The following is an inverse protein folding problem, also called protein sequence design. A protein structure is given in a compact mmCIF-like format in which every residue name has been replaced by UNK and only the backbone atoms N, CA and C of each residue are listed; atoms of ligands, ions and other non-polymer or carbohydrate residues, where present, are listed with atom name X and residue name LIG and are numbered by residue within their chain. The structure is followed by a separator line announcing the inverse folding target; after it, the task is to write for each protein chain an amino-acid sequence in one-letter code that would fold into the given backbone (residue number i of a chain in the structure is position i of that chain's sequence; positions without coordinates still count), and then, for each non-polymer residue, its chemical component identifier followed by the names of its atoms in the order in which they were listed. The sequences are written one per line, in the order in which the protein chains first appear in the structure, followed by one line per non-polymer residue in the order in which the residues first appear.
data_IF_928960132173
#
_entry.id   IF_928960132173
#
_cell.length_a   1.000
_cell.length_b   1.000
_cell.length_c   1.000
_cell.angle_alpha   90.00
_cell.angle_beta   90.00
_cell.angle_gamma   90.00
#
_symmetry.space_group_name_H-M   'P 1'
#
loop_
_entity.id
_entity.type
_entity.pdbx_description
1 polymer ?
#
# COMPACT_ATOMS: atom_id res chain seq x y z
N UNK A 1 2.58 -4.33 4.96
CA UNK A 1 1.12 -3.89 4.19
C UNK A 1 0.29 -4.49 3.18
N UNK A 2 1.49 -3.89 2.18
CA UNK A 2 1.36 -4.16 0.59
C UNK A 2 0.30 -5.16 0.12
N UNK A 3 0.75 -6.21 0.99
CA UNK A 3 -0.03 -7.80 0.79
C UNK A 3 -1.69 -7.12 1.08
N UNK A 4 -2.39 -6.56 1.58
CA UNK A 4 -3.20 -5.85 2.17
C UNK A 4 -3.80 -5.17 1.41
N UNK A 5 -3.18 -4.02 0.90
CA UNK A 5 -3.12 -3.07 -0.03
C UNK A 5 -3.85 -3.79 -1.20
N UNK A 6 -2.99 -4.55 -1.72
CA UNK A 6 -3.35 -5.78 -2.83
C UNK A 6 -4.50 -6.27 -3.01
N UNK A 7 -5.14 -6.86 -1.79
CA UNK A 7 -6.67 -7.45 -1.38
C UNK A 7 -7.65 -6.36 -1.77
N UNK A 8 -7.70 -5.12 -1.03
CA UNK A 8 -8.24 -4.16 -0.83
C UNK A 8 -7.96 -3.30 -2.54
N UNK A 9 -7.32 -3.40 -3.42
CA UNK A 9 -7.22 -3.00 -4.78
C UNK A 9 -8.22 -3.98 -5.28
N UNK A 10 -7.98 -5.19 -4.98
CA UNK A 10 -8.64 -6.32 -5.81
C UNK A 10 -10.11 -6.19 -5.53
N UNK A 11 -10.80 -5.69 -5.15
CA UNK A 11 -12.46 -5.83 -4.38
C UNK A 11 -12.42 -4.13 -5.14
N UNK A 12 -11.72 -2.96 -4.96
CA UNK A 12 -11.83 -2.08 -5.49
C UNK A 12 -12.06 -1.98 -7.05
N UNK A 13 -11.31 -2.86 -7.74
CA UNK A 13 -11.33 -2.96 -9.12
C UNK A 13 -12.66 -3.81 -9.63
N UNK A 14 -12.97 -4.42 -8.80
CA UNK A 14 -14.58 -5.58 -8.83
C UNK A 14 -15.36 -4.66 -8.96
N UNK A 15 -15.72 -3.02 -7.94
CA UNK A 15 -16.88 -2.90 -7.43
C UNK A 15 -16.63 -1.09 -8.33
N UNK A 16 -15.49 -0.98 -8.77
CA UNK A 16 -15.29 0.21 -10.26
C UNK A 16 -16.57 -0.05 -10.99
N UNK A 17 -16.96 1.65 -10.97
CA UNK A 17 -18.30 1.19 -12.53
C UNK A 17 -17.58 2.01 -13.27
N UNK A 18 -17.03 3.12 -13.22
CA UNK A 18 -16.58 3.96 -14.14
C UNK A 18 -14.83 3.71 -14.59
N UNK A 19 -14.04 2.68 -14.57
CA UNK A 19 -12.43 2.58 -14.09
C UNK A 19 -12.00 2.75 -13.33
N UNK A 20 -12.06 4.13 -12.87
CA UNK A 20 -11.29 5.05 -11.80
C UNK A 20 -11.57 4.22 -10.48
N UNK A 21 -10.67 4.43 -10.14
CA UNK A 21 -10.16 4.10 -8.47
C UNK A 21 -9.51 4.88 -7.58
N UNK A 22 -9.34 5.22 -6.29
CA UNK A 22 -8.53 6.20 -5.89
C UNK A 22 -8.34 5.90 -4.94
N UNK A 23 -6.73 6.46 -4.75
CA UNK A 23 -5.53 6.20 -4.09
C UNK A 23 -5.43 7.43 -3.17
N UNK A 24 -5.63 7.59 -2.11
CA UNK A 24 -5.03 8.81 -1.29
C UNK A 24 -3.75 7.90 -0.33
N UNK A 25 -2.65 8.97 -0.79
CA UNK A 25 -1.24 8.80 0.01
C UNK A 25 -0.63 9.87 1.02
N UNK A 26 -0.05 9.88 1.70
CA UNK A 26 0.20 10.82 2.83
C UNK A 26 1.34 11.09 1.97
N UNK A 27 2.77 10.23 2.99
CA UNK A 27 4.22 10.81 2.42
C UNK A 27 4.96 10.37 1.80
N UNK A 28 5.32 10.33 0.37
CA UNK A 28 6.43 9.76 -0.66
C UNK A 28 8.05 8.77 0.03
N UNK A 29 7.36 8.23 0.93
CA UNK A 29 8.49 7.96 1.80
C UNK A 29 8.45 6.19 1.78
N UNK A 30 9.28 5.45 1.74
CA UNK A 30 10.37 4.24 1.53
C UNK A 30 8.52 3.28 2.18
N UNK A 31 8.52 2.13 1.11
CA UNK A 31 7.47 1.60 1.48
C UNK A 31 5.68 2.00 1.05
N UNK A 32 5.54 3.04 1.29
CA UNK A 32 4.36 4.18 0.41
C UNK A 32 4.02 3.44 -1.08
N UNK A 33 5.24 3.35 -1.69
CA UNK A 33 5.52 3.09 -3.42
C UNK A 33 4.80 2.03 -3.60
N UNK A 34 5.59 0.98 -2.85
CA UNK A 34 4.87 -0.11 -2.27
C UNK A 34 3.49 -0.60 -2.49
N UNK A 35 2.91 0.05 -1.37
CA UNK A 35 1.62 0.28 -1.05
C UNK A 35 0.37 0.29 -1.87
N UNK A 36 1.15 1.28 -2.72
CA UNK A 36 0.53 2.22 -3.92
C UNK A 36 0.19 1.19 -5.12
N UNK A 37 1.30 0.88 -5.30
CA UNK A 37 1.57 -0.65 -6.40
C UNK A 37 1.01 -1.72 -6.50
N UNK A 38 0.71 -2.31 -4.99
CA UNK A 38 0.17 -3.43 -4.83
C UNK A 38 -0.85 -3.20 -5.07
N UNK A 39 -1.67 -1.56 -4.63
CA UNK A 39 -2.91 -1.90 -4.69
C UNK A 39 -3.28 -1.60 -6.31
N UNK A 40 -2.50 -0.74 -6.66
CA UNK A 40 -3.11 -1.00 -8.67
C UNK A 40 -2.69 -2.49 -8.84
N UNK A 41 -2.01 -2.70 -9.01
CA UNK A 41 -2.17 -4.68 -9.46
C UNK A 41 -3.17 -5.07 -8.72
N UNK A 42 -3.46 -5.01 -7.64
CA UNK A 42 -4.80 -5.73 -7.24
C UNK A 42 -6.16 -5.03 -8.00
N UNK A 43 -5.81 -4.03 -8.59
CA UNK A 43 -7.05 -2.83 -9.03
C UNK A 43 -7.17 -4.07 -10.91
N UNK A 44 -5.83 -4.07 -10.93
CA UNK A 44 -5.64 -4.28 -12.61
C UNK A 44 -5.79 -6.03 -12.61
N UNK A 45 -6.00 -6.76 -11.72
CA UNK A 45 -6.31 -7.85 -11.39
C UNK A 45 -7.90 -8.70 -11.85
N UNK A 46 -8.21 -7.52 -11.29
CA UNK A 46 -10.04 -7.93 -11.12
C UNK A 46 -10.53 -6.71 -12.58
N UNK A 47 -9.98 -5.79 -12.63
CA UNK A 47 -10.46 -5.24 -13.59
C UNK A 47 -8.97 -4.03 -14.58
N UNK A 48 -8.57 -5.09 -15.74
CA UNK A 48 -7.20 -4.64 -16.23
C UNK A 48 -7.20 -3.11 -16.86
N UNK A 49 -8.21 -2.73 -17.38
CA UNK A 49 -8.67 -1.56 -17.85
C UNK A 49 -8.81 -0.38 -16.98
N UNK A 50 -8.98 -0.60 -15.66
CA UNK A 50 -8.85 0.57 -14.40
C UNK A 50 -8.02 1.16 -13.84
N UNK A 51 -7.90 2.62 -14.00
CA UNK A 51 -7.10 3.20 -13.51
C UNK A 51 -6.57 3.70 -11.56
N UNK A 52 -5.98 3.93 -11.61
CA UNK A 52 -5.65 4.07 -10.11
C UNK A 52 -5.61 6.11 -10.20
N UNK A 53 -6.46 6.53 -10.36
CA UNK A 53 -6.06 8.07 -9.41
C UNK A 53 -5.25 8.28 -8.37
N UNK A 54 -4.01 8.83 -8.59
CA UNK A 54 -3.64 8.90 -6.76
C UNK A 54 -3.02 10.35 -6.81
N UNK A 55 -3.70 10.47 -4.89
CA UNK A 55 -3.27 11.86 -4.70
C UNK A 55 -2.43 11.70 -3.29
N UNK A 56 -1.67 12.75 -3.11
CA UNK A 56 -0.78 13.29 -1.89
C UNK A 56 -1.48 13.71 -1.06
N UNK A 57 -2.02 13.96 0.12
CA UNK A 57 -2.15 14.69 1.22
C UNK A 57 -1.26 15.56 1.71
N UNK A 58 -0.05 15.37 1.72
CA UNK A 58 1.17 16.20 1.71
C UNK A 58 1.52 17.32 0.80
N UNK A 59 1.26 16.83 -0.48
CA UNK A 59 1.50 17.97 -1.86
C UNK A 59 0.49 19.34 -1.49
N UNK A 60 1.32 20.19 -1.89
CA UNK A 60 0.93 21.97 -1.71
C UNK A 60 -0.06 21.39 -2.82
N UNK A 61 -1.19 22.54 -2.71
CA UNK A 61 -2.08 23.45 -3.57
C UNK A 61 -2.91 22.19 -4.79
N UNK A 62 -2.77 21.18 -3.58
CA UNK A 62 -3.77 20.28 -4.36
C UNK A 62 -4.89 19.94 -3.64
N UNK A 63 -6.43 19.21 -3.93
CA UNK A 63 -7.36 18.66 -3.02
C UNK A 63 -7.78 17.90 -4.02
N UNK A 64 -7.27 16.44 -3.10
CA UNK A 64 -8.04 15.36 -3.89
C UNK A 64 -8.92 14.93 -3.95
N UNK A 65 -9.96 15.60 -3.07
CA UNK A 65 -11.63 15.81 -3.23
C UNK A 65 -12.22 16.31 -4.72
N UNK A 66 -11.80 17.21 -5.09
CA UNK A 66 -11.97 17.77 -5.94
C UNK A 66 -11.54 17.08 -7.13
N UNK A 67 -10.42 16.32 -7.20
CA UNK A 67 -9.60 15.69 -8.61
C UNK A 67 -10.62 14.35 -8.94
N UNK A 68 -10.59 13.71 -7.53
CA UNK A 68 -11.41 12.23 -7.32
C UNK A 68 -12.96 12.62 -7.94
N UNK A 69 -13.64 13.79 -7.49
CA UNK A 69 -14.69 14.36 -8.50
C UNK A 69 -14.81 14.30 -9.27
N UNK A 70 -13.91 14.80 -10.23
CA UNK A 70 -13.42 15.22 -11.36
C UNK A 70 -13.74 14.36 -12.27
N UNK A 71 -13.10 13.08 -12.19
CA UNK A 71 -12.64 12.14 -12.67
C UNK A 71 -14.19 10.37 -12.40
N UNK A 72 -14.98 11.13 -11.48
CA UNK A 72 -16.08 10.39 -10.86
C UNK A 72 -15.79 9.42 -10.12
N UNK A 73 -14.95 9.26 -8.94
CA UNK A 73 -14.15 8.31 -8.84
C UNK A 73 -14.93 8.04 -7.38
N UNK A 74 -15.65 7.22 -7.22
CA UNK A 74 -16.69 6.65 -6.12
C UNK A 74 -16.10 5.26 -5.11
N UNK A 75 -14.76 4.87 -5.29
CA UNK A 75 -14.18 3.89 -4.92
C UNK A 75 -12.63 4.27 -4.36
N UNK A 76 -12.62 4.75 -2.71
CA UNK A 76 -11.22 5.34 -2.67
C UNK A 76 -10.24 4.45 -1.36
N UNK A 77 -9.17 4.30 -1.53
CA UNK A 77 -8.39 3.41 -0.58
C UNK A 77 -7.91 4.79 0.20
N UNK A 78 -8.42 4.96 1.46
CA UNK A 78 -7.86 6.52 2.21
C UNK A 78 -6.84 5.96 3.25
N UNK A 79 -6.67 6.73 4.23
CA UNK A 79 -5.77 6.23 5.45
C UNK A 79 -5.93 5.04 6.14
N UNK A 80 -4.96 3.81 6.29
CA UNK A 80 -5.36 3.12 7.23
C UNK A 80 -5.88 3.58 8.77
N UNK A 81 -6.79 3.21 9.14
CA UNK A 81 -7.41 3.78 10.87
C UNK A 81 -6.09 3.39 12.04
N UNK A 82 -5.72 4.52 12.15
CA UNK A 82 -4.85 4.96 13.60
C UNK A 82 -5.39 5.21 15.05
N UNK A 83 -6.90 5.88 14.53
CA UNK A 83 -7.67 6.74 15.54
C UNK A 83 -9.20 6.19 15.62
N UNK A 84 -9.60 6.33 17.15
CA UNK A 84 -11.11 5.59 16.86
C UNK A 84 -11.74 6.85 17.24
N UNK A 85 -11.49 8.10 16.91
CA UNK A 85 -12.24 9.58 17.39
C UNK A 85 -12.70 9.60 15.91
N UNK A 86 -12.15 9.48 14.62
CA UNK A 86 -12.45 10.02 13.31
C UNK A 86 -13.98 9.35 12.86
N UNK A 87 -14.91 9.79 12.76
CA UNK A 87 -16.96 9.90 12.56
C UNK A 87 -16.87 10.27 10.89
N UNK A 88 -16.01 10.08 10.17
CA UNK A 88 -15.61 10.47 8.85
C UNK A 88 -15.69 9.15 8.21
N UNK A 89 -15.18 8.23 8.44
CA UNK A 89 -15.18 6.74 7.47
C UNK A 89 -14.09 7.01 6.60
N UNK A 90 -13.49 7.80 6.47
CA UNK A 90 -12.55 7.86 4.98
C UNK A 90 -11.52 7.36 5.49
N UNK A 91 -11.35 6.18 6.10
CA UNK A 91 -10.23 4.97 6.72
C UNK A 91 -10.46 3.28 5.64
N UNK A 92 -9.04 3.14 5.31
CA UNK A 92 -8.99 1.70 4.88
C UNK A 92 -9.81 2.09 3.38
N UNK A 93 -10.30 1.05 2.43
CA UNK A 93 -10.87 1.14 1.49
C UNK A 93 -12.51 1.64 2.05
N UNK A 94 -13.15 2.69 1.17
CA UNK A 94 -14.34 2.87 0.90
C UNK A 94 -14.98 3.23 -0.26
N UNK A 95 -16.30 3.39 -0.03
CA UNK A 95 -17.19 3.76 -1.26
C UNK A 95 -17.97 4.99 -0.99
N UNK A 96 -17.87 6.19 -1.87
CA UNK A 96 -18.91 7.06 -1.56
C UNK A 96 -19.77 7.64 -2.20
N UNK A 97 -20.88 7.68 -1.39
CA UNK A 97 -21.95 7.80 -2.25
C UNK A 97 -22.44 8.75 -3.15
N UNK A 98 -23.61 9.37 -3.75
CA UNK A 98 -24.02 10.18 -3.52
C UNK A 98 -24.56 11.71 -2.97
N UNK A 99 -24.79 10.96 -1.71
CA UNK A 99 -25.38 11.97 -1.10
C UNK A 99 -24.05 12.52 -0.27
N UNK A 100 -22.98 12.17 -0.32
CA UNK A 100 -22.04 12.44 0.07
C UNK A 100 -21.62 11.37 1.01
N UNK A 101 -22.59 10.06 1.64
CA UNK A 101 -22.18 9.12 2.86
C UNK A 101 -20.89 8.39 2.47
N UNK A 102 -20.24 7.96 3.34
CA UNK A 102 -19.06 7.14 3.42
C UNK A 102 -19.43 5.85 3.99
N UNK A 103 -18.89 4.56 2.93
CA UNK A 103 -19.39 3.22 3.71
C UNK A 103 -17.79 2.52 3.68
N UNK A 104 -17.48 1.97 4.76
CA UNK A 104 -16.18 1.19 4.81
C UNK A 104 -16.39 0.06 3.99
N UNK A 105 -15.87 -0.80 2.98
CA UNK A 105 -15.40 -2.25 2.59
C UNK A 105 -14.54 -2.98 2.95
N UNK A 106 -13.44 -2.70 3.31
CA UNK A 106 -12.15 -3.23 3.70
C UNK A 106 -11.31 -2.33 4.20
N UNK A 107 -10.53 -2.99 5.40
CA UNK A 107 -9.47 -2.06 5.83
C UNK A 107 -8.44 -3.06 6.23
N UNK A 108 -7.00 -2.73 6.11
CA UNK A 108 -5.77 -3.50 6.67
C UNK A 108 -5.82 -3.16 7.87
N UNK A 109 -5.26 -4.16 8.63
CA UNK A 109 -4.85 -3.86 10.13
C UNK A 109 -3.71 -4.91 10.20
N UNK A 110 -3.12 -4.58 11.51
CA UNK A 110 -2.11 -4.96 11.69
C UNK A 110 -2.50 -5.35 13.36
N UNK A 111 -1.60 -6.31 13.36
CA UNK A 111 -1.39 -7.19 14.65
C UNK A 111 -0.44 -7.06 15.57
N UNK A 112 -0.23 -5.71 16.29
CA UNK A 112 0.72 -5.70 16.83
C UNK A 112 1.21 -6.49 17.89
N UNK A 113 0.32 -7.14 18.98
CA UNK A 113 0.56 -8.12 19.78
C UNK A 113 1.14 -9.26 18.95
N UNK A 114 0.90 -10.11 18.08
CA UNK A 114 1.77 -11.05 16.99
C UNK A 114 3.20 -10.95 16.96
N UNK A 115 2.90 -9.51 16.24
CA UNK A 115 4.32 -8.19 16.03
C UNK A 115 5.38 -8.85 17.15
N UNK A 116 5.00 -8.24 18.00
CA UNK A 116 5.77 -8.07 19.41
C UNK A 116 6.00 -9.81 19.85
N UNK A 117 5.10 -10.91 20.14
CA UNK A 117 4.94 -11.54 20.73
C UNK A 117 6.45 -12.63 19.90
N UNK A 118 6.74 -12.57 18.24
CA UNK A 118 7.53 -12.93 17.61
C UNK A 118 9.32 -12.15 17.84
N UNK A 119 9.26 -10.50 17.95
CA UNK A 119 9.93 -9.68 18.27
C UNK A 119 10.83 -10.71 19.94
N UNK A 120 9.93 -10.76 20.06
CA UNK A 120 9.99 -11.58 22.15
C UNK A 120 11.29 -12.96 21.59
N UNK A 121 10.09 -13.79 20.94
CA UNK A 121 10.67 -14.99 20.56
C UNK A 121 12.01 -15.04 20.35
N UNK A 122 12.38 -14.44 19.04
CA UNK A 122 13.62 -13.43 18.39
C UNK A 122 14.60 -13.32 19.52
N UNK A 123 14.34 -12.64 19.86
CA UNK A 123 15.20 -12.66 20.76
C UNK A 123 15.50 -13.27 22.00
N UNK A 124 14.62 -14.21 22.37
CA UNK A 124 14.83 -15.28 23.49
C UNK A 124 15.23 -16.46 22.93
N UNK A 125 15.04 -16.91 21.63
CA UNK A 125 16.55 -17.58 20.78
C UNK A 125 17.60 -17.35 20.68
N UNK A 126 18.08 -16.35 20.75
CA UNK A 126 19.49 -15.56 21.21
C UNK A 126 20.05 -15.40 19.63
N UNK A 127 19.06 -15.01 18.63
CA UNK A 127 19.36 -14.14 17.05
C UNK A 127 20.28 -13.32 17.24
N UNK A 128 19.78 -12.13 18.76
CA UNK A 128 21.20 -11.27 18.94
C UNK A 128 22.31 -11.61 19.37
N UNK A 129 22.48 -12.48 20.04
CA UNK A 129 23.82 -13.24 20.43
C UNK A 129 24.80 -13.40 19.88
N UNK A 130 25.13 -13.81 18.41
CA UNK A 130 26.06 -13.23 17.19
C UNK A 130 26.80 -11.96 17.54
N UNK A 131 27.82 -12.18 18.45
CA UNK A 131 28.83 -11.50 18.79
C UNK A 131 29.85 -11.11 17.60
N UNK A 132 29.31 -11.04 16.41
CA UNK A 132 30.48 -10.36 15.74
C UNK A 132 31.04 -8.91 16.22
N UNK A 133 31.84 -9.25 17.16
CA UNK A 133 32.17 -7.45 17.77
C UNK A 133 32.75 -6.42 17.08
N UNK A 134 32.65 -6.79 15.88
CA UNK A 134 33.68 -5.45 15.15
C UNK A 134 32.70 -4.69 14.11
N UNK A 135 31.58 -5.05 13.95
CA UNK A 135 30.27 -4.46 13.27
C UNK A 135 29.12 -4.19 14.33
N UNK A 136 29.14 -2.60 14.51
CA UNK A 136 28.00 -1.91 15.04
C UNK A 136 26.54 -2.43 15.05
N UNK A 137 25.77 -2.22 15.37
CA UNK A 137 24.22 -2.37 15.74
C UNK A 137 23.62 -3.00 13.90
N UNK A 138 23.61 -4.56 14.39
CA UNK A 138 22.57 -4.97 13.20
C UNK A 138 21.32 -4.54 13.16
N UNK A 139 20.62 -3.88 12.47
CA UNK A 139 19.44 -3.49 12.33
C UNK A 139 18.79 -5.08 11.92
N UNK A 140 17.72 -5.78 12.59
CA UNK A 140 16.78 -6.91 12.12
C UNK A 140 15.95 -6.30 11.30
N UNK A 141 16.06 -6.13 10.27
CA UNK A 141 14.42 -6.10 8.99
C UNK A 141 13.59 -6.91 9.08
N UNK A 142 12.35 -7.19 9.72
CA UNK A 142 11.42 -8.47 9.73
C UNK A 142 10.22 -7.56 8.72
N UNK A 143 10.38 -8.60 7.35
CA UNK A 143 9.29 -8.52 6.42
C UNK A 143 8.02 -9.28 7.07
N UNK A 144 7.50 -9.14 7.78
CA UNK A 144 5.96 -10.01 8.44
C UNK A 144 4.67 -9.55 7.46
N UNK A 145 4.55 -10.02 6.73
CA UNK A 145 3.24 -10.02 6.19
C UNK A 145 1.89 -10.86 6.77
N UNK A 146 0.94 -11.27 5.79
CA UNK A 146 -0.29 -11.97 6.44
C UNK A 146 -0.01 -13.56 6.13
N UNK A 147 1.05 -13.95 5.76
CA UNK A 147 1.57 -14.96 6.49
C UNK A 147 2.18 -16.01 7.81
N UNK A 148 2.61 -14.56 7.98
CA UNK A 148 3.05 -14.72 9.66
C UNK A 148 1.72 -14.20 10.69
N UNK A 149 0.50 -13.63 10.14
CA UNK A 149 -0.34 -13.43 10.85
C UNK A 149 -0.02 -11.81 11.49
N UNK A 150 0.78 -10.97 10.73
CA UNK A 150 1.19 -9.77 11.24
C UNK A 150 0.11 -8.88 11.49
N UNK A 151 0.12 -9.10 9.92
CA UNK A 151 -0.99 -7.97 9.15
C UNK A 151 -2.09 -9.23 8.61
N UNK A 152 -3.07 -8.28 8.41
CA UNK A 152 -4.69 -8.92 8.00
C UNK A 152 -5.38 -7.97 7.17
N UNK A 153 -7.02 -8.69 7.07
CA UNK A 153 -7.55 -7.50 6.34
C UNK A 153 -8.99 -7.61 6.55
N UNK A 154 -9.43 -7.04 7.96
CA UNK A 154 -10.94 -7.14 8.00
C UNK A 154 -11.69 -6.08 6.81
N UNK A 155 -13.37 -6.73 6.84
CA UNK A 155 -14.03 -6.18 5.93
C UNK A 155 -15.55 -6.53 5.73
N UNK A 156 -16.45 -5.16 5.84
CA UNK A 156 -17.66 -4.87 5.80
C UNK A 156 -18.68 -6.18 5.14
N UNK A 157 -19.50 -6.37 5.85
CA UNK A 157 -20.80 -7.34 5.66
C UNK A 157 -21.58 -6.50 4.39
N UNK A 158 -21.21 -5.53 4.40
CA UNK A 158 -21.73 -4.31 3.18
C UNK A 158 -21.28 -5.06 1.98
N UNK A 159 -20.24 -5.76 1.54
CA UNK A 159 -19.72 -6.35 0.40
C UNK A 159 -20.12 -7.11 -0.67
N UNK A 160 -20.55 -7.27 -1.72
CA UNK A 160 -21.01 -8.46 -2.42
C UNK A 160 -20.91 -9.53 -2.38
N UNK A 161 -21.55 -10.64 -2.17
CA UNK A 161 -20.92 -12.15 -2.15
C UNK A 161 -20.02 -12.50 -2.30
N UNK A 162 -19.74 -12.06 -4.32
CA UNK A 162 -18.86 -12.24 -5.14
C UNK A 162 -17.17 -11.48 -4.22
N UNK A 163 -17.13 -10.60 -3.82
CA UNK A 163 -16.40 -9.91 -3.66
C UNK A 163 -15.86 -10.13 -2.45
N UNK A 164 -16.53 -11.14 -1.10
CA UNK A 164 -16.58 -11.60 -0.17
C UNK A 164 -15.44 -12.64 -0.58
N UNK A 165 -16.14 -13.59 -1.34
CA UNK A 165 -15.48 -14.84 -2.39
C UNK A 165 -14.26 -14.87 -2.60
N UNK A 166 -14.09 -13.65 -3.51
CA UNK A 166 -12.78 -13.34 -3.91
C UNK A 166 -11.24 -12.59 -2.95
N UNK A 167 -12.03 -11.85 -1.96
CA UNK A 167 -11.18 -11.76 -0.70
C UNK A 167 -10.54 -12.80 0.33
N UNK A 168 -11.66 -14.14 0.87
CA UNK A 168 -11.27 -15.12 0.64
C UNK A 168 -9.96 -15.73 0.34
N UNK A 169 -10.54 -15.82 -1.45
CA UNK A 169 -9.42 -16.70 -2.00
C UNK A 169 -8.12 -15.98 -1.83
N UNK A 170 -8.34 -14.53 -2.00
CA UNK A 170 -6.95 -14.00 -2.01
C UNK A 170 -5.94 -14.10 -0.56
N UNK A 171 -6.63 -13.74 0.41
CA UNK A 171 -5.91 -14.16 1.62
C UNK A 171 -5.83 -15.14 1.46
N UNK A 172 -6.02 -16.47 1.84
CA UNK A 172 -5.40 -17.95 1.73
C UNK A 172 -4.09 -17.56 0.78
N UNK A 173 -4.77 -17.39 -0.39
CA UNK A 173 -3.25 -17.86 -1.43
C UNK A 173 -2.10 -16.81 -0.78
N UNK A 174 -1.98 -15.52 -0.18
CA UNK A 174 -1.08 -14.96 0.24
C UNK A 174 -0.96 -15.43 1.35
N UNK A 175 -2.00 -15.92 2.43
CA UNK A 175 -1.01 -16.35 3.18
C UNK A 175 -0.50 -17.30 3.20
N UNK A 176 -0.83 -18.33 2.51
CA UNK A 176 -0.30 -19.82 1.85
C UNK A 176 0.93 -19.76 1.16
N UNK A 177 1.45 -18.03 0.62
CA UNK A 177 2.37 -17.97 0.05
C UNK A 177 2.67 -18.39 -1.33
N UNK A 178 0.78 -18.70 -1.86
CA UNK A 178 0.99 -19.31 -3.03
C UNK A 178 0.43 -18.06 -4.40
N UNK A 179 0.32 -17.06 -3.89
CA UNK A 179 -0.22 -15.62 -4.30
C UNK A 179 1.13 -14.34 -3.76
N UNK A 180 1.71 -13.81 -4.81
CA UNK A 180 1.90 -12.71 -4.37
C UNK A 180 1.98 -11.76 -5.21
N UNK A 181 1.55 -10.38 -4.31
CA UNK A 181 1.44 -9.22 -5.29
C UNK A 181 2.41 -8.76 -6.32
N UNK A 182 3.21 -8.86 -6.14
CA UNK A 182 4.72 -8.52 -7.21
C UNK A 182 5.11 -9.66 -8.04
N UNK A 183 4.15 -10.17 -8.42
CA UNK A 183 4.82 -11.55 -9.51
C UNK A 183 4.45 -10.80 -11.00
N UNK A 184 5.03 -11.21 -11.22
CA UNK A 184 5.07 -10.53 -13.12
C UNK A 184 4.23 -11.42 -14.09
N UNK A 185 4.34 -10.47 -14.95
CA UNK A 185 5.20 -9.31 -15.76
C UNK A 185 4.67 -8.20 -14.89
N UNK A 186 5.37 -6.97 -14.48
CA UNK A 186 5.05 -5.55 -14.32
C UNK A 186 5.90 -4.50 -15.27
N UNK A 187 4.88 -3.71 -15.65
CA UNK A 187 5.61 -2.72 -16.16
C UNK A 187 5.47 -1.61 -15.31
N UNK A 188 6.54 -0.26 -15.29
CA UNK A 188 6.11 1.00 -14.63
C UNK A 188 5.35 2.12 -15.71
N UNK A 189 5.12 3.47 -15.19
CA UNK A 189 4.17 4.19 -16.11
C UNK A 189 4.97 4.81 -17.03
N UNK A 190 6.36 4.52 -17.23
CA UNK A 190 7.68 5.16 -18.67
C UNK A 190 7.44 3.63 -19.01
N UNK A 191 6.76 2.36 -19.07
CA UNK A 191 6.91 1.36 -19.96
C UNK A 191 8.11 0.48 -19.68
N UNK A 192 8.82 0.32 -18.68
CA UNK A 192 9.90 -0.05 -18.35
C UNK A 192 9.24 -1.33 -17.64
N UNK A 193 9.74 -2.72 -18.05
CA UNK A 193 9.29 -3.98 -17.26
C UNK A 193 10.41 -4.20 -16.25
N UNK A 194 9.62 -4.20 -14.90
CA UNK A 194 10.15 -3.77 -13.53
C UNK A 194 10.02 -5.45 -13.10
N UNK A 195 9.54 -6.34 -13.24
CA UNK A 195 9.70 -7.91 -13.52
C UNK A 195 8.82 -8.35 -14.43
N UNK A 196 10.19 -9.37 -14.64
CA UNK A 196 9.56 -10.54 -15.33
C UNK A 196 8.65 -11.28 -15.36
N UNK A 197 7.42 -12.02 -16.21
CA UNK A 197 6.73 -13.24 -16.19
C UNK A 197 7.22 -14.24 -15.15
N UNK A 198 6.28 -14.92 -14.24
CA UNK A 198 6.60 -16.02 -13.73
C UNK A 198 7.66 -15.52 -12.22
N UNK A 199 8.33 -14.24 -12.53
CA UNK A 199 9.31 -14.07 -11.26
C UNK A 199 8.55 -13.59 -9.99
N UNK A 200 8.97 -12.96 -9.07
CA UNK A 200 8.59 -12.50 -7.72
C UNK A 200 9.12 -11.66 -7.03
N UNK A 201 9.15 -10.07 -7.14
CA UNK A 201 10.11 -8.47 -6.54
C UNK A 201 10.23 -9.46 -5.04
N UNK A 202 11.25 -9.53 -4.37
CA UNK A 202 11.75 -9.82 -3.68
C UNK A 202 11.39 -8.50 -2.32
N UNK A 203 10.68 -8.92 -1.05
CA UNK A 203 10.66 -7.50 -0.54
C UNK A 203 11.61 -6.83 -0.16
N UNK A 204 12.56 -6.70 -0.09
CA UNK A 204 13.56 -5.50 0.10
C UNK A 204 13.62 -4.83 -1.09
N UNK A 205 13.44 -5.62 -2.18
CA UNK A 205 13.51 -4.59 -3.50
C UNK A 205 12.07 -3.88 -4.04
N UNK A 206 10.63 -4.33 -3.13
CA UNK A 206 9.29 -3.68 -2.73
C UNK A 206 9.54 -2.85 -1.74
N UNK A 207 10.15 -2.57 -0.93
CA UNK A 207 10.49 -1.09 0.23
C UNK A 207 10.96 -0.15 -0.58
N UNK A 208 11.77 -0.03 -1.37
CA UNK A 208 12.45 0.93 -1.86
C UNK A 208 11.83 0.87 -3.50
N UNK A 209 11.10 0.60 -3.77
CA UNK A 209 10.27 1.38 -4.68
C UNK A 209 10.13 2.70 -4.96
N UNK A 210 10.85 3.17 -6.25
CA UNK A 210 10.67 4.87 -6.69
C UNK A 210 9.65 4.91 -7.99
N UNK A 211 9.19 4.13 -8.53
CA UNK A 211 8.51 4.52 -9.59
C UNK A 211 6.89 3.53 -9.35
N UNK A 212 5.72 4.17 -10.35
CA UNK A 212 4.80 3.67 -10.40
C UNK A 212 4.28 2.66 -10.97
N UNK A 213 3.43 1.73 -10.89
CA UNK A 213 2.97 0.48 -12.09
C UNK A 213 2.18 1.54 -13.14
N UNK A 214 2.00 1.17 -14.19
CA UNK A 214 1.24 1.42 -15.23
C UNK A 214 0.16 1.56 -15.11
N UNK A 215 -0.67 1.66 -14.51
CA UNK A 215 -2.49 1.47 -14.41
C UNK A 215 -2.49 2.82 -13.51
N UNK A 216 -1.73 3.38 -12.70
CA UNK A 216 -1.85 4.46 -11.94
C UNK A 216 -1.27 5.66 -12.35
N UNK A 217 -2.02 7.19 -12.21
CA UNK A 217 -2.73 7.65 -12.61
C UNK A 217 -2.00 8.66 -11.74
N UNK A 218 -0.48 9.44 -11.63
CA UNK A 218 -0.27 10.14 -10.53
C UNK A 218 1.17 10.50 -10.64
N UNK A 219 2.06 10.92 -9.98
CA UNK A 219 3.02 10.55 -9.44
C UNK A 219 4.29 10.92 -8.21
N UNK A 220 4.95 10.67 -8.08
CA UNK A 220 5.67 10.55 -6.77
C UNK A 220 6.52 12.03 -6.34
N UNK A 221 5.90 12.89 -6.20
CA UNK A 221 5.68 14.39 -5.64
C UNK A 221 7.04 14.86 -5.13
N UNK A 222 8.23 15.72 -5.24
CA UNK A 222 9.28 16.30 -5.08
C UNK A 222 9.20 16.79 -4.00
N UNK A 223 10.60 16.90 -2.85
CA UNK A 223 10.21 17.68 -1.91
C UNK A 223 10.05 19.20 -1.64
N UNK A 224 10.50 19.79 -2.82
CA UNK A 224 9.59 21.18 -2.79
C UNK A 224 8.03 21.25 -3.12
N UNK A 225 7.95 19.81 -3.83
CA UNK A 225 6.18 20.25 -4.08
C UNK A 225 5.43 20.00 -2.65
N UNK A 226 6.14 19.60 -1.82
CA UNK A 226 5.50 19.36 -0.45
C UNK A 226 5.53 19.96 0.56
N UNK A 227 4.15 20.22 1.77
CA UNK A 227 3.98 20.84 2.75
C UNK A 227 5.09 20.69 3.64
N UNK A 228 5.34 21.55 4.08
CA UNK A 228 6.65 22.15 5.17
C UNK A 228 6.22 21.28 6.52
N UNK A 229 5.34 20.38 6.55
CA UNK A 229 5.45 19.54 7.94
C UNK A 229 5.89 18.31 7.66
N UNK A 230 6.07 17.50 5.97
CA UNK A 230 6.44 16.30 5.56
C UNK A 230 7.71 16.88 5.11
N UNK A 231 8.68 18.00 5.16
CA UNK A 231 9.95 18.03 4.60
C UNK A 231 11.07 17.13 5.41
N UNK A 232 10.93 17.43 6.82
CA UNK A 232 11.89 16.68 7.37
C UNK A 232 11.69 15.13 7.58
N UNK A 233 10.54 14.72 7.71
CA UNK A 233 10.29 13.29 7.38
C UNK A 233 11.09 12.43 6.02
N UNK A 234 10.70 13.19 4.59
CA UNK A 234 11.05 13.05 3.72
C UNK A 234 12.16 13.09 3.25
N UNK A 235 13.02 13.83 3.75
CA UNK A 235 14.79 13.96 3.55
C UNK A 235 14.94 13.04 3.73
N UNK A 236 14.58 12.04 5.25
CA UNK A 236 15.05 11.17 5.90
C UNK A 236 14.95 9.80 5.68
N UNK A 237 13.66 9.70 4.83
CA UNK A 237 12.84 8.62 4.69
C UNK A 237 12.14 8.50 3.00
N UNK A 238 12.64 9.72 2.08
CA UNK A 238 11.96 9.80 0.90
C UNK A 238 12.74 8.60 0.49
N UNK A 239 11.27 8.13 -0.76
CA UNK A 239 11.74 7.50 -2.18
C UNK A 239 12.65 8.09 -3.21
N UNK A 240 12.23 9.45 -3.61
CA UNK A 240 13.47 10.06 -4.30
C UNK A 240 14.11 11.14 -2.91
N UNK A 241 15.62 10.27 -2.65
CA UNK A 241 16.44 10.98 -2.07
C UNK A 241 17.60 11.68 -3.56
N UNK A 242 17.18 13.20 -2.65
CA UNK A 242 18.48 14.14 -3.73
C UNK A 242 19.55 13.42 -3.65
N UNK A 243 20.55 12.94 -4.68
CA UNK A 243 21.78 12.80 -5.10
C UNK A 243 22.43 13.49 -4.16
N UNK A 244 23.13 13.20 -3.12
CA UNK A 244 23.74 13.21 -1.66
C UNK A 244 25.24 13.96 -2.76
N UNK A 245 25.25 15.27 -3.15
CA UNK A 245 26.28 15.86 -3.92
C UNK A 245 27.75 15.44 -3.25
N UNK A 246 28.14 14.87 -3.83
CA UNK A 246 29.53 14.19 -3.71
C UNK A 246 30.57 15.01 -3.00
N UNK A 247 30.64 14.80 -1.62
CA UNK A 247 32.42 15.48 -1.20
C UNK A 247 32.96 14.25 -1.00
#
# INVERSE_FOLDING_TARGET
NYEAKYISGAIAGSLTENGYVGYVADYPIRGTTAEINAFALGVQMTNPNAKVALEWTMSKNRNYEEEFQMKGVKIISGRDLNATIDKTRDYGLFKVHDDGAHINLAMPVRHWGKLYEEIIRTVLRGAYKNDDAVTGTKALNYFWGMSSGAVDVIYSRNLPAGSIRLLRTLREGIKNMDISPFTGPIYSQDGQLRCDDGNVLRPEESVVMDWLVDNVEGYIPDIDELKEEAVELVKVQGVKQEEKLGI
#
